data_IF_257998438531
#
_entry.id   IF_257998438531
#
_cell.length_a   1.000
_cell.length_b   1.000
_cell.length_c   1.000
_cell.angle_alpha   90.00
_cell.angle_beta   90.00
_cell.angle_gamma   90.00
#
_symmetry.space_group_name_H-M   'P 1'
#
loop_
_entity.id
_entity.type
_entity.pdbx_description
1 polymer ?
#
# COMPACT_ATOMS: atom_id res chain seq x y z
N UNK A 1 -15.67 -18.25 10.38
CA UNK A 1 -14.80 -18.25 10.95
C UNK A 1 -13.56 -16.97 10.43
N UNK A 2 -13.87 -15.32 11.10
CA UNK A 2 -12.88 -14.85 10.36
C UNK A 2 -11.65 -14.08 11.14
N UNK A 3 -10.33 -14.98 9.59
CA UNK A 3 -9.09 -14.97 10.21
C UNK A 3 -8.43 -14.15 9.43
N UNK A 4 -7.59 -13.50 9.80
CA UNK A 4 -6.75 -12.54 8.76
C UNK A 4 -5.74 -13.47 7.42
N UNK A 5 -5.68 -14.91 7.78
CA UNK A 5 -5.14 -15.92 6.02
C UNK A 5 -6.78 -15.55 5.11
N UNK A 6 -7.99 -16.14 5.64
CA UNK A 6 -8.72 -15.63 5.09
C UNK A 6 -9.34 -14.35 4.57
N UNK A 7 -9.23 -13.19 5.11
CA UNK A 7 -9.24 -11.91 4.96
C UNK A 7 -9.01 -11.94 3.47
N UNK A 8 -7.17 -11.94 3.48
CA UNK A 8 -6.16 -11.65 2.76
C UNK A 8 -6.53 -12.71 1.49
N UNK A 9 -7.26 -14.51 1.66
CA UNK A 9 -7.67 -14.90 0.33
C UNK A 9 -8.76 -14.05 -0.45
N UNK A 10 -9.76 -13.26 0.16
CA UNK A 10 -10.90 -12.53 -0.04
C UNK A 10 -10.12 -11.49 -1.25
N UNK A 11 -8.95 -10.48 -0.32
CA UNK A 11 -8.55 -9.60 -0.76
C UNK A 11 -7.29 -10.15 -1.84
N UNK A 12 -7.20 -11.00 -2.30
CA UNK A 12 -6.05 -11.69 -3.15
C UNK A 12 -5.65 -10.49 -4.73
N UNK A 13 -7.34 -10.09 -5.09
CA UNK A 13 -7.37 -10.02 -6.50
C UNK A 13 -6.45 -7.66 -6.52
N UNK A 14 -6.66 -7.39 -5.30
CA UNK A 14 -6.56 -5.90 -5.04
C UNK A 14 -5.16 -5.74 -4.92
N UNK A 15 -3.94 -7.09 -4.67
CA UNK A 15 -2.67 -6.75 -4.62
C UNK A 15 -1.99 -7.12 -5.68
N UNK A 16 -0.37 -7.02 -6.61
CA UNK A 16 0.57 -8.00 -7.03
C UNK A 16 1.03 -8.97 -6.19
N UNK A 17 1.49 -9.98 -6.89
CA UNK A 17 2.28 -10.69 -6.34
C UNK A 17 3.35 -10.26 -5.52
N UNK A 18 4.37 -9.27 -5.96
CA UNK A 18 5.52 -9.01 -5.28
C UNK A 18 4.65 -8.24 -3.76
N UNK A 19 3.58 -7.44 -3.77
CA UNK A 19 2.55 -6.71 -3.00
C UNK A 19 2.83 -7.86 -1.67
N UNK A 20 2.32 -8.93 -2.32
CA UNK A 20 1.73 -9.52 -1.38
C UNK A 20 2.97 -10.45 -0.40
N UNK A 21 4.14 -10.42 -1.14
CA UNK A 21 5.42 -10.98 -1.02
C UNK A 21 6.15 -10.36 0.26
N UNK A 22 5.73 -9.21 -0.15
CA UNK A 22 5.93 -7.95 1.40
C UNK A 22 5.00 -7.60 2.26
N UNK A 23 3.85 -7.88 2.04
CA UNK A 23 3.15 -8.35 3.25
C UNK A 23 2.69 -9.17 3.65
N UNK A 24 3.37 -10.79 3.56
CA UNK A 24 3.28 -11.77 3.96
C UNK A 24 4.32 -11.98 4.37
N UNK A 25 5.68 -11.39 4.42
CA UNK A 25 6.83 -11.69 4.95
C UNK A 25 6.78 -10.85 6.34
N UNK A 26 6.08 -9.84 6.93
CA UNK A 26 6.04 -9.54 8.10
C UNK A 26 5.85 -10.66 9.41
N UNK A 27 6.57 -10.08 10.54
CA UNK A 27 6.56 -11.49 11.49
C UNK A 27 5.67 -12.27 12.47
N UNK A 28 4.62 -11.37 11.88
CA UNK A 28 3.37 -12.09 12.82
C UNK A 28 1.65 -11.17 11.82
N UNK A 29 0.76 -12.14 12.05
CA UNK A 29 -0.36 -11.61 11.17
C UNK A 29 -0.91 -9.93 11.66
N UNK A 30 -1.06 -9.30 12.76
CA UNK A 30 -0.82 -8.38 12.94
C UNK A 30 -0.08 -6.96 12.15
N UNK A 31 0.95 -7.48 12.17
CA UNK A 31 2.06 -7.06 11.48
C UNK A 31 1.61 -6.72 9.76
N UNK A 32 1.13 -8.06 9.06
CA UNK A 32 0.72 -8.18 8.29
C UNK A 32 -0.36 -7.69 7.55
N UNK A 33 -1.37 -7.60 8.83
CA UNK A 33 -2.50 -6.53 8.58
C UNK A 33 -2.08 -5.02 8.44
N UNK A 34 -1.39 -4.35 10.04
CA UNK A 34 -0.39 -2.92 9.03
C UNK A 34 -0.16 -3.13 7.95
N UNK A 35 0.82 -3.76 7.59
CA UNK A 35 1.68 -3.52 6.34
C UNK A 35 0.48 -3.65 4.63
N UNK A 36 -0.60 -4.29 5.22
CA UNK A 36 -1.64 -4.59 4.30
C UNK A 36 -2.62 -3.30 4.14
N UNK A 37 -2.55 -2.47 5.12
CA UNK A 37 -3.50 -1.46 5.28
C UNK A 37 -2.54 0.10 4.55
N UNK A 38 -1.38 -0.03 4.79
CA UNK A 38 -0.26 0.39 4.37
C UNK A 38 -0.08 0.73 2.90
N UNK A 39 -0.11 -0.43 1.93
CA UNK A 39 -0.75 -0.96 0.87
C UNK A 39 -2.10 -0.72 0.06
N UNK A 40 -3.05 -1.00 0.91
CA UNK A 40 -4.24 -0.42 0.29
C UNK A 40 -4.37 1.29 0.78
N UNK A 41 -4.12 2.48 1.44
CA UNK A 41 -3.76 3.37 1.77
C UNK A 41 -3.40 4.12 0.47
N UNK A 42 -2.11 3.47 -0.37
CA UNK A 42 -1.64 3.93 -1.15
C UNK A 42 -2.16 3.67 -2.23
N UNK A 43 -2.73 2.77 -2.65
CA UNK A 43 -3.62 2.57 -3.64
C UNK A 43 -5.05 3.57 -3.83
N UNK A 44 -5.77 3.61 -2.83
CA UNK A 44 -6.39 4.81 -2.91
C UNK A 44 -6.23 5.78 -2.63
N UNK A 45 -5.01 6.77 -2.15
CA UNK A 45 -4.67 7.74 -2.54
C UNK A 45 -3.84 8.19 -3.80
N UNK A 46 -3.61 7.09 -4.62
CA UNK A 46 -3.47 7.06 -5.44
C UNK A 46 -4.59 7.35 -6.89
N UNK A 47 -5.96 6.20 -7.06
CA UNK A 47 -6.96 6.43 -7.42
C UNK A 47 -7.66 7.92 -7.32
N UNK A 48 -7.52 8.16 -5.57
CA UNK A 48 -8.11 9.29 -5.62
C UNK A 48 -7.27 10.70 -6.13
N UNK A 49 -5.93 10.98 -6.60
CA UNK A 49 -5.60 11.78 -7.07
C UNK A 49 -5.84 11.90 -8.44
N UNK A 50 -6.17 10.68 -9.05
CA UNK A 50 -6.01 10.66 -10.49
C UNK A 50 -7.77 10.85 -10.70
N UNK A 51 -8.78 10.50 -9.96
CA UNK A 51 -10.31 10.78 -9.81
C UNK A 51 -10.85 9.93 -10.41
N UNK A 52 -10.16 8.17 -10.82
CA UNK A 52 -10.93 6.95 -11.15
C UNK A 52 -11.38 6.55 -9.97
N UNK A 53 -12.94 6.21 -10.25
CA UNK A 53 -13.52 5.33 -9.35
C UNK A 53 -13.21 3.86 -9.28
N UNK A 54 -14.36 2.91 -8.63
CA UNK A 54 -14.45 1.24 -8.48
C UNK A 54 -13.97 0.54 -9.45
N UNK A 55 -13.50 1.15 -10.72
CA UNK A 55 -13.81 -0.21 -12.34
C UNK A 55 -11.99 -0.15 -12.49
N UNK A 56 -11.14 0.98 -11.67
CA UNK A 56 -9.99 0.55 -11.51
C UNK A 56 -9.50 -0.51 -11.65
N UNK A 57 -8.70 -1.34 -12.68
CA UNK A 57 -7.71 -2.95 -11.95
C UNK A 57 -6.48 -2.17 -11.19
N UNK A 58 -6.99 -2.53 -10.08
CA UNK A 58 -5.55 -2.65 -8.77
C UNK A 58 -4.11 -3.17 -8.84
N UNK A 59 -4.41 -4.05 -9.72
CA UNK A 59 -3.31 -5.25 -10.40
C UNK A 59 -2.16 -4.22 -11.22
N UNK A 60 -2.72 -3.34 -12.05
CA UNK A 60 -1.57 -2.25 -12.41
C UNK A 60 -0.71 -1.14 -11.87
N UNK A 61 -1.03 -1.19 -10.46
CA UNK A 61 -0.58 -0.07 -9.92
C UNK A 61 0.29 -1.61 -8.87
N UNK A 62 1.67 -0.93 -8.91
CA UNK A 62 2.40 -1.74 -7.84
C UNK A 62 3.11 -0.68 -6.71
N UNK A 63 3.42 -0.75 -5.61
CA UNK A 63 3.38 -0.07 -4.65
C UNK A 63 5.07 -0.55 -3.73
N UNK A 64 6.21 -0.37 -3.94
CA UNK A 64 7.02 -0.50 -3.80
C UNK A 64 7.69 0.41 -2.12
N UNK A 65 7.62 -0.68 -0.99
CA UNK A 65 6.97 0.18 -0.07
C UNK A 65 8.76 0.10 0.90
N UNK A 66 8.88 1.41 0.78
CA UNK A 66 10.39 1.64 1.64
C UNK A 66 10.41 3.05 2.66
N UNK A 67 10.13 2.52 4.21
CA UNK A 67 10.72 1.77 4.56
C UNK A 67 9.58 0.95 5.08
N UNK A 68 10.39 -0.42 5.57
CA UNK A 68 9.47 -1.73 5.87
C UNK A 68 8.69 -1.15 7.60
N UNK A 69 9.97 -0.72 8.35
CA UNK A 69 9.30 -0.27 9.53
C UNK A 69 9.56 1.25 9.34
N UNK A 70 8.39 1.59 10.11
CA UNK A 70 8.13 3.08 10.62
C UNK A 70 8.31 3.90 12.09
N UNK A 71 8.85 4.79 12.32
CA UNK A 71 8.67 5.43 13.73
C UNK A 71 7.11 6.72 13.61
N UNK A 72 6.85 6.28 14.88
CA UNK A 72 6.01 7.55 15.36
C UNK A 72 6.47 9.10 15.11
N UNK A 73 5.61 9.51 14.85
CA UNK A 73 6.35 11.06 14.05
C UNK A 73 7.35 11.72 13.01
N UNK A 74 7.60 10.44 12.69
CA UNK A 74 8.42 10.43 11.37
C UNK A 74 7.80 10.65 10.24
N UNK A 75 8.11 11.09 8.89
CA UNK A 75 7.45 11.68 7.40
C UNK A 75 8.31 11.16 6.47
N UNK A 76 7.96 10.21 5.91
CA UNK A 76 8.79 9.13 4.85
C UNK A 76 8.46 9.38 3.11
N UNK A 77 9.06 9.38 2.38
CA UNK A 77 8.85 10.33 1.27
C UNK A 77 9.14 8.93 0.04
N UNK A 78 10.07 8.03 0.19
CA UNK A 78 11.26 6.62 -0.08
C UNK A 78 10.23 5.56 -1.16
N UNK A 79 8.97 5.71 -0.83
CA UNK A 79 7.99 4.66 -1.36
C UNK A 79 7.84 5.09 -2.82
N UNK A 80 7.73 4.10 -3.84
CA UNK A 80 7.74 3.96 -4.94
C UNK A 80 6.68 3.75 -6.13
N UNK A 81 6.07 4.14 -6.85
CA UNK A 81 5.15 3.41 -7.56
C UNK A 81 5.30 2.65 -8.80
N UNK A 82 4.87 2.19 -9.02
CA UNK A 82 5.19 1.54 -10.78
C UNK A 82 3.38 1.74 -11.74
N UNK A 83 3.28 1.32 -12.30
CA UNK A 83 1.75 1.72 -13.30
C UNK A 83 2.37 0.66 -14.36
N UNK A 84 1.36 -0.47 -14.65
CA UNK A 84 1.93 -1.49 -15.60
C UNK A 84 3.08 -2.16 -15.71
N UNK A 85 3.85 -1.92 -14.66
CA UNK A 85 5.41 -2.14 -14.49
C UNK A 85 6.30 -1.20 -14.95
N UNK A 86 6.43 -0.19 -15.47
CA UNK A 86 6.83 1.20 -15.38
C UNK A 86 6.86 2.07 -14.19
N UNK A 87 8.12 2.60 -13.39
CA UNK A 87 8.21 3.28 -12.69
C UNK A 87 7.56 4.61 -13.01
N UNK A 88 6.56 5.24 -12.21
CA UNK A 88 6.67 6.43 -12.23
C UNK A 88 6.77 7.59 -11.41
N UNK A 89 7.73 8.49 -12.09
CA UNK A 89 9.05 9.04 -10.97
C UNK A 89 8.18 10.76 -11.26
N UNK A 90 7.13 11.12 -11.93
CA UNK A 90 5.75 12.49 -10.89
C UNK A 90 5.60 12.15 -10.07
N UNK A 91 4.95 10.98 -9.34
CA UNK A 91 4.29 10.63 -8.10
C UNK A 91 5.24 10.51 -6.88
N UNK A 92 5.16 11.34 -5.86
CA UNK A 92 5.83 11.56 -4.55
C UNK A 92 4.73 11.05 -3.98
N UNK A 93 5.00 10.15 -3.00
CA UNK A 93 4.35 9.29 -1.88
C UNK A 93 4.49 9.80 -0.46
N UNK A 94 3.78 10.28 0.35
CA UNK A 94 4.40 10.64 2.23
C UNK A 94 3.98 10.06 2.38
N UNK A 95 4.36 9.21 3.82
CA UNK A 95 3.60 7.85 4.48
C UNK A 95 4.12 8.59 5.68
N UNK A 96 3.34 8.97 6.92
CA UNK A 96 3.61 8.79 8.59
C UNK A 96 2.82 7.63 9.29
N UNK A 97 3.69 7.50 10.54
CA UNK A 97 2.75 6.41 11.06
C UNK A 97 2.58 7.57 11.97
N UNK A 98 0.76 7.62 12.29
CA UNK A 98 -0.05 8.33 12.73
C UNK A 98 -0.77 7.40 13.39
N UNK A 99 -1.25 6.81 14.72
CA UNK A 99 -2.11 6.18 15.06
C UNK A 99 -3.71 5.73 14.69
N UNK A 100 -3.88 7.20 13.70
CA UNK A 100 -5.49 7.35 13.57
C UNK A 100 -5.11 7.46 11.77
N UNK A 101 -3.87 7.69 10.78
CA UNK A 101 -3.50 7.98 9.89
C UNK A 101 -2.87 8.14 9.13
N UNK A 102 -2.70 7.33 7.96
CA UNK A 102 -2.05 7.31 7.05
C UNK A 102 -2.25 8.99 5.27
N UNK A 103 -1.46 9.70 6.00
CA UNK A 103 -1.83 11.46 4.85
C UNK A 103 -1.13 11.12 4.09
N UNK A 104 -1.61 10.70 2.69
CA UNK A 104 -0.86 10.32 1.28
C UNK A 104 -0.86 11.72 0.49
N UNK A 105 0.32 12.44 0.29
CA UNK A 105 -0.45 13.87 -0.63
C UNK A 105 0.70 13.52 -2.24
N UNK A 106 0.09 13.52 -3.06
CA UNK A 106 0.47 13.51 -4.64
C UNK A 106 1.15 15.28 -4.62
N UNK A 107 1.98 15.35 -5.40
CA UNK A 107 2.15 16.65 -5.65
C UNK A 107 2.48 16.22 -7.34
#
# INVERSE_FOLDING_TARGET
SSSIPNFFRIMKRQFTETEWHVIKSMNNEWMQLDMFHRHWALKESFLKAIGVGIGFNLQRIEFNVSPLQMEIGKVYNETQMLLDGEKEEEWTFETDLNPRHVILMSL
#
